data_IF_678344824645
#
_entry.id   IF_678344824645
#
_cell.length_a   1.000
_cell.length_b   1.000
_cell.length_c   1.000
_cell.angle_alpha   90.00
_cell.angle_beta   90.00
_cell.angle_gamma   90.00
#
_symmetry.space_group_name_H-M   'P 1'
#
loop_
_entity.id
_entity.type
_entity.pdbx_description
1 polymer ?
#
# COMPACT_ATOMS: atom_id res chain seq x y z
N UNK A 1 -14.79 34.44 -2.66
CA UNK A 1 -14.91 34.07 -3.54
C UNK A 1 -14.84 33.77 -4.23
N UNK A 2 -15.44 34.09 -4.24
CA UNK A 2 -15.25 33.80 -4.93
C UNK A 2 -15.79 33.40 -5.47
N UNK A 3 -15.66 33.29 -5.23
CA UNK A 3 -15.96 32.83 -5.84
C UNK A 3 -16.18 32.36 -6.62
N UNK A 4 -15.89 32.54 -7.10
CA UNK A 4 -16.45 32.01 -7.49
C UNK A 4 -15.87 31.57 -8.40
N UNK A 5 -15.82 31.59 -9.29
CA UNK A 5 -15.46 31.14 -9.84
C UNK A 5 -14.41 29.44 -10.02
N UNK A 6 -14.28 29.39 -10.25
CA UNK A 6 -13.93 28.40 -9.57
C UNK A 6 -14.29 27.43 -10.80
N UNK A 7 -13.36 26.29 -11.22
CA UNK A 7 -13.99 25.16 -12.06
C UNK A 7 -14.91 24.23 -11.49
N UNK A 8 -15.12 23.06 -12.29
CA UNK A 8 -15.75 22.20 -11.60
C UNK A 8 -15.33 21.60 -10.49
N UNK A 9 -16.56 21.32 -9.23
CA UNK A 9 -15.70 20.79 -8.39
C UNK A 9 -15.27 19.22 -7.62
N UNK A 10 -14.24 19.35 -7.42
CA UNK A 10 -13.45 18.14 -7.08
C UNK A 10 -13.73 17.56 -5.67
N UNK A 11 -13.99 15.88 -5.96
CA UNK A 11 -14.24 14.89 -4.90
C UNK A 11 -13.20 14.52 -4.85
N UNK A 12 -13.46 13.92 -3.51
CA UNK A 12 -12.51 12.25 -3.24
C UNK A 12 -12.99 11.37 -3.84
N UNK A 13 -13.49 11.07 -4.93
CA UNK A 13 -14.19 9.94 -5.38
C UNK A 13 -13.58 10.14 -7.07
N UNK A 14 -13.32 11.78 -7.31
CA UNK A 14 -12.37 11.83 -8.56
C UNK A 14 -11.24 11.04 -8.58
N UNK A 15 -10.83 10.86 -9.91
CA UNK A 15 -9.67 10.31 -10.19
C UNK A 15 -8.54 11.50 -10.17
N UNK A 16 -7.17 10.95 -10.29
CA UNK A 16 -5.96 11.84 -10.24
C UNK A 16 -5.11 11.27 -10.50
N UNK A 17 -3.78 11.82 -11.48
CA UNK A 17 -2.92 11.49 -11.84
C UNK A 17 -1.94 11.86 -10.73
N UNK A 18 -1.48 11.09 -10.07
CA UNK A 18 0.15 11.30 -8.80
C UNK A 18 1.14 10.77 -9.72
N UNK A 19 2.20 12.02 -10.28
CA UNK A 19 3.16 11.38 -11.37
C UNK A 19 2.85 10.63 -12.45
N UNK A 20 3.76 9.66 -12.45
CA UNK A 20 3.23 8.28 -13.24
C UNK A 20 1.91 7.60 -13.28
N UNK A 21 1.39 7.60 -11.83
CA UNK A 21 0.41 6.57 -11.05
C UNK A 21 -0.54 7.52 -11.25
N UNK A 22 -1.88 6.74 -11.64
CA UNK A 22 -2.92 7.07 -12.06
C UNK A 22 -3.68 6.27 -11.23
N UNK A 23 -4.54 6.74 -10.55
CA UNK A 23 -5.56 6.56 -9.34
C UNK A 23 -6.89 6.72 -9.38
N UNK A 24 -7.76 5.88 -9.08
CA UNK A 24 -9.50 5.29 -9.10
C UNK A 24 -9.96 6.91 -8.68
N UNK A 25 -9.57 7.23 -7.09
CA UNK A 25 -10.15 8.35 -6.45
C UNK A 25 -8.57 8.70 -5.40
N UNK A 26 -9.04 9.32 -4.56
CA UNK A 26 -8.04 10.13 -3.99
C UNK A 26 -7.75 10.10 -2.73
N UNK A 27 -8.27 8.98 -2.44
CA UNK A 27 -7.64 8.36 -0.95
C UNK A 27 -6.83 7.48 -0.95
N UNK A 28 -5.61 8.05 -0.11
CA UNK A 28 -4.62 7.88 0.13
C UNK A 28 -4.82 7.06 1.49
N UNK A 29 -4.48 5.59 1.72
CA UNK A 29 -3.74 4.53 2.87
C UNK A 29 -2.28 4.87 3.33
N UNK A 30 -2.25 5.91 4.63
CA UNK A 30 -0.99 5.97 5.00
C UNK A 30 0.09 4.73 5.81
N UNK A 31 0.81 4.65 5.50
CA UNK A 31 1.73 3.68 6.07
C UNK A 31 1.79 3.37 7.36
N UNK A 32 1.19 2.85 7.92
CA UNK A 32 1.18 1.79 9.37
C UNK A 32 1.84 0.82 9.62
N UNK A 33 2.67 -0.10 10.25
CA UNK A 33 3.10 -0.93 10.57
C UNK A 33 2.57 -1.97 11.24
N UNK A 34 2.57 -2.91 10.74
CA UNK A 34 1.10 -4.10 11.73
C UNK A 34 1.94 -5.37 12.50
N UNK A 35 2.91 -5.09 12.41
CA UNK A 35 3.67 -6.49 13.12
C UNK A 35 3.22 -7.95 12.62
N UNK A 36 2.94 -8.10 12.18
CA UNK A 36 2.09 -9.79 11.38
C UNK A 36 3.38 -10.17 10.39
N UNK A 37 4.18 -9.87 9.94
CA UNK A 37 5.09 -10.68 9.35
C UNK A 37 5.35 -11.97 10.12
N UNK A 38 6.03 -12.78 9.52
CA UNK A 38 6.53 -14.42 10.33
C UNK A 38 7.92 -14.21 10.90
N UNK A 39 8.53 -14.90 11.29
CA UNK A 39 9.72 -14.89 12.28
C UNK A 39 10.83 -14.32 11.43
N UNK A 40 10.91 -15.19 10.10
CA UNK A 40 11.59 -14.85 9.03
C UNK A 40 11.39 -13.13 8.20
N UNK A 41 10.28 -12.80 8.77
CA UNK A 41 10.24 -11.36 8.10
C UNK A 41 9.20 -11.68 6.63
N UNK A 42 8.42 -12.59 6.96
CA UNK A 42 7.95 -12.84 5.12
C UNK A 42 6.47 -12.15 5.53
N UNK A 43 5.90 -11.68 4.59
CA UNK A 43 4.03 -11.42 4.45
C UNK A 43 3.52 -12.24 4.42
N UNK A 44 2.52 -12.18 5.99
CA UNK A 44 1.60 -13.35 6.16
C UNK A 44 0.39 -13.74 5.01
N UNK A 45 -0.56 -14.54 5.19
CA UNK A 45 -1.71 -14.74 4.56
C UNK A 45 -2.53 -13.49 4.96
N UNK A 46 -2.76 -13.28 6.32
CA UNK A 46 -3.18 -12.07 7.12
C UNK A 46 -2.97 -10.95 6.50
N UNK A 47 -1.58 -10.58 6.56
CA UNK A 47 -1.34 -9.21 5.78
C UNK A 47 -1.56 -8.75 4.19
N UNK A 48 -1.64 -10.48 3.31
CA UNK A 48 -2.45 -10.18 2.66
C UNK A 48 -3.37 -9.78 2.30
N UNK A 49 -4.38 -10.17 2.96
CA UNK A 49 -5.67 -10.08 3.07
C UNK A 49 -6.28 -8.59 3.68
N UNK A 50 -5.10 -8.45 5.09
CA UNK A 50 -5.35 -6.37 4.66
C UNK A 50 -5.28 -6.08 4.15
N UNK A 51 -4.38 -5.85 3.06
CA UNK A 51 -3.85 -4.95 2.14
C UNK A 51 -5.43 -5.27 0.85
N UNK A 52 -5.57 -6.39 0.71
CA UNK A 52 -6.66 -6.73 -0.04
C UNK A 52 -7.78 -6.19 0.10
N UNK A 53 -8.22 -6.48 1.65
CA UNK A 53 -9.50 -5.46 2.04
C UNK A 53 -9.61 -3.85 1.33
N UNK A 54 -8.35 -3.20 1.60
CA UNK A 54 -8.15 -2.00 1.46
C UNK A 54 -7.78 -1.33 -0.32
N UNK A 55 -7.63 -2.45 -1.04
CA UNK A 55 -7.62 -1.66 -2.67
C UNK A 55 -8.47 -1.31 -3.07
N UNK A 56 -9.75 -0.95 -2.54
CA UNK A 56 -10.62 0.48 -3.06
C UNK A 56 -9.91 1.82 -2.88
N UNK A 57 -9.16 1.81 -2.01
CA UNK A 57 -8.15 2.94 -1.48
C UNK A 57 -7.54 3.31 -2.89
N UNK A 58 -7.17 4.63 -3.73
CA UNK A 58 -6.97 5.54 -4.53
C UNK A 58 -5.50 4.43 -4.78
N UNK A 59 -4.86 4.98 -3.47
CA UNK A 59 -3.40 4.20 -3.39
C UNK A 59 -3.10 3.85 -1.81
N UNK A 60 -2.79 2.92 -2.25
CA UNK A 60 -2.30 1.82 -0.45
C UNK A 60 -0.88 2.24 -0.20
N UNK A 61 0.05 3.09 0.89
CA UNK A 61 1.31 2.87 0.92
C UNK A 61 1.57 1.71 1.98
N UNK A 62 2.20 0.93 1.51
CA UNK A 62 2.74 0.11 2.41
C UNK A 62 3.26 0.01 3.86
N UNK A 63 3.13 -0.74 4.93
CA UNK A 63 4.04 -0.28 6.19
C UNK A 63 5.38 -0.78 5.84
N UNK A 64 5.92 -0.08 6.65
CA UNK A 64 7.67 0.05 6.55
C UNK A 64 7.91 -1.45 5.94
N UNK A 65 9.37 -1.40 5.61
CA UNK A 65 9.69 -2.82 4.81
C UNK A 65 11.37 -2.24 5.28
N UNK A 66 12.29 -3.56 5.78
CA UNK A 66 13.53 -4.14 6.05
C UNK A 66 14.01 -3.96 4.69
N UNK A 67 15.23 -2.84 4.19
CA UNK A 67 15.60 -3.41 2.43
C UNK A 67 16.95 -3.96 3.31
N UNK A 68 17.34 -3.97 4.55
CA UNK A 68 18.24 -4.89 5.04
C UNK A 68 18.45 -5.66 6.31
N UNK A 69 18.76 -6.45 6.58
CA UNK A 69 18.73 -6.72 8.04
C UNK A 69 18.68 -6.03 9.06
N UNK A 70 19.86 -4.99 8.91
CA UNK A 70 20.27 -3.92 10.01
C UNK A 70 18.98 -3.31 10.01
N UNK A 71 17.82 -2.82 9.08
CA UNK A 71 16.85 -1.83 9.79
C UNK A 71 15.89 -2.44 9.91
N UNK A 72 15.59 -3.66 10.52
CA UNK A 72 14.95 -4.22 11.18
C UNK A 72 14.48 -3.98 12.64
N UNK A 73 13.50 -2.78 12.95
CA UNK A 73 12.97 -2.35 14.05
C UNK A 73 12.09 -3.17 14.73
N UNK A 74 11.04 -3.91 14.53
CA UNK A 74 10.66 -4.79 15.15
C UNK A 74 9.99 -5.82 15.20
N UNK A 75 9.53 -6.85 15.87
CA UNK A 75 9.86 -8.46 15.89
C UNK A 75 8.25 -8.07 14.69
N UNK A 76 8.00 -9.11 13.98
CA UNK A 76 7.12 -8.91 13.24
C UNK A 76 6.62 -8.40 11.82
N UNK A 77 7.89 -7.35 11.96
CA UNK A 77 8.21 -6.19 10.89
C UNK A 77 8.45 -7.00 9.39
N UNK A 78 7.78 -6.50 8.28
CA UNK A 78 8.40 -7.75 6.72
C UNK A 78 9.66 -6.88 6.55
N UNK A 79 9.81 -7.66 6.08
CA UNK A 79 11.73 -7.19 5.15
C UNK A 79 11.25 -7.51 3.66
N UNK A 80 12.33 -7.12 2.40
CA UNK A 80 12.53 -7.09 1.34
C UNK A 80 13.60 -7.52 0.69
N UNK A 81 14.57 -8.33 1.48
CA UNK A 81 15.72 -8.77 1.31
C UNK A 81 15.77 -9.96 0.38
N UNK A 82 15.20 -11.28 1.20
CA UNK A 82 14.86 -12.43 1.15
C UNK A 82 14.10 -12.98 0.15
N UNK A 83 14.46 -13.89 -1.28
CA UNK A 83 13.27 -14.39 -2.23
C UNK A 83 12.17 -15.13 -1.71
N UNK A 84 11.68 -15.12 -0.06
CA UNK A 84 10.64 -15.56 0.45
C UNK A 84 10.06 -14.45 1.07
N UNK A 85 10.73 -13.25 1.37
CA UNK A 85 10.12 -12.03 1.60
C UNK A 85 9.32 -11.54 0.46
N UNK A 86 10.63 -11.36 -0.87
CA UNK A 86 10.48 -10.91 -2.10
C UNK A 86 8.62 -11.54 -2.35
N UNK A 87 8.52 -12.45 -2.26
CA UNK A 87 7.46 -13.84 -2.93
C UNK A 87 6.35 -12.95 -2.09
N UNK A 88 6.56 -13.06 -0.67
CA UNK A 88 5.52 -12.41 -0.31
C UNK A 88 5.00 -11.26 -0.49
N UNK A 89 5.64 -10.64 -0.81
CA UNK A 89 5.27 -9.08 -0.97
C UNK A 89 4.53 -9.27 -2.64
N UNK A 90 4.75 -10.20 -3.34
CA UNK A 90 4.01 -10.23 -4.67
C UNK A 90 3.10 -10.82 -4.48
N UNK A 91 2.84 -11.73 -3.70
CA UNK A 91 1.15 -12.10 -3.39
C UNK A 91 0.60 -10.89 -3.13
N UNK A 92 1.20 -9.84 -1.59
CA UNK A 92 -0.04 -8.92 -1.89
C UNK A 92 -0.07 -7.97 -2.47
N UNK A 93 1.00 -7.89 -3.30
CA UNK A 93 0.92 -6.96 -4.49
C UNK A 93 -0.15 -7.53 -5.84
N UNK A 94 -0.26 -8.84 -5.41
CA UNK A 94 -1.14 -9.06 -6.69
C UNK A 94 -2.82 -9.44 -5.85
N UNK A 95 -2.72 -9.40 -4.63
CA UNK A 95 -3.90 -9.63 -4.28
C UNK A 95 -4.60 -8.25 -4.43
N UNK A 96 -3.79 -7.22 -4.01
CA UNK A 96 -4.05 -5.37 -4.37
C UNK A 96 -4.99 -5.52 -6.03
N UNK A 97 -3.83 -5.67 -6.58
CA UNK A 97 -4.41 -6.02 -7.97
C UNK A 97 -5.21 -6.06 -8.70
N UNK A 98 -5.27 -7.26 -8.25
CA UNK A 98 -6.44 -8.47 -8.40
C UNK A 98 -7.96 -7.61 -8.54
N UNK A 99 -7.72 -6.72 -7.39
CA UNK A 99 -9.17 -5.74 -6.55
C UNK A 99 -9.09 -4.41 -7.60
N UNK A 100 -8.07 -4.44 -8.47
CA UNK A 100 -8.21 -3.02 -9.40
C UNK A 100 -7.27 -2.31 -8.71
N UNK A 101 -6.54 -2.21 -7.29
CA UNK A 101 -5.90 -1.23 -6.35
C UNK A 101 -4.25 -1.11 -7.00
N UNK A 102 -4.34 0.18 -6.56
CA UNK A 102 -3.27 0.73 -6.51
C UNK A 102 -2.01 0.67 -4.85
N UNK A 103 -0.45 -0.18 -5.29
CA UNK A 103 0.28 -0.29 -4.15
C UNK A 103 1.74 0.08 -4.18
N UNK A 104 2.10 0.92 -3.81
CA UNK A 104 3.49 1.39 -3.41
C UNK A 104 4.40 0.44 -2.34
N UNK A 105 5.38 0.45 -2.31
CA UNK A 105 6.29 -0.16 -1.04
C UNK A 105 7.03 1.62 -0.68
#
# INVERSE_FOLDING_TARGET
MAGGRLGPTVTLYDSADFGSLHLSNRVVMAPLTRTRADAEGVPTAIIEEYYRQRAGQGLIISEGVWPVLEGKSYPGQPGIVTPAQIEGWRRVADAVHAEGGTIVM
#
